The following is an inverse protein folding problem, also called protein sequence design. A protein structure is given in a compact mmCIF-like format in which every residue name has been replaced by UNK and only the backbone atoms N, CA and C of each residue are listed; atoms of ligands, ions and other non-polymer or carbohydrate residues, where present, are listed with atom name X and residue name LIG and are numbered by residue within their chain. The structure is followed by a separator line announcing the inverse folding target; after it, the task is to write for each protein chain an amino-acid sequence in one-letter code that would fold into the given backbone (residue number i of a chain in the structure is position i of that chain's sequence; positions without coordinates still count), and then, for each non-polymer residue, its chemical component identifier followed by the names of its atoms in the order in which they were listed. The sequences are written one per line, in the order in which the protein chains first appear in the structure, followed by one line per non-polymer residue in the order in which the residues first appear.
data_IF_279347514359
#
_entry.id   IF_279347514359
#
_cell.length_a   1.000
_cell.length_b   1.000
_cell.length_c   1.000
_cell.angle_alpha   90.00
_cell.angle_beta   90.00
_cell.angle_gamma   90.00
#
_symmetry.space_group_name_H-M   'P 1'
#
loop_
_entity.id
_entity.type
_entity.pdbx_description
1 polymer ?
#
# COMPACT_ATOMS: atom_id res chain seq x y z
N UNK A 1 8.43 39.57 -8.18
CA UNK A 1 8.35 38.06 -7.90
C UNK A 1 7.90 37.62 -9.00
N UNK A 2 8.26 37.01 -10.20
CA UNK A 2 8.26 36.42 -11.08
C UNK A 2 7.16 35.20 -10.05
N UNK A 3 5.73 35.01 -10.65
CA UNK A 3 4.93 34.40 -10.67
C UNK A 3 5.41 33.09 -11.47
N UNK A 4 6.02 32.11 -11.26
CA UNK A 4 5.95 30.75 -11.99
C UNK A 4 4.80 30.35 -11.88
N UNK A 5 4.36 30.25 -13.51
CA UNK A 5 3.08 29.61 -14.16
C UNK A 5 3.12 28.18 -14.11
N UNK A 6 2.84 27.49 -12.74
CA UNK A 6 2.56 26.31 -12.61
C UNK A 6 1.76 25.69 -12.62
N UNK A 7 1.93 24.78 -14.21
CA UNK A 7 0.83 24.49 -15.08
C UNK A 7 0.35 23.02 -13.61
N UNK A 8 -0.21 23.35 -12.69
CA UNK A 8 -0.57 22.15 -11.71
C UNK A 8 -1.56 21.34 -12.36
N UNK A 9 -1.43 19.20 -12.24
CA UNK A 9 -1.90 18.64 -11.91
C UNK A 9 -3.33 18.51 -10.96
N UNK A 10 -4.02 18.69 -10.99
CA UNK A 10 -4.66 18.10 -9.46
C UNK A 10 -5.47 16.52 -9.43
N UNK A 11 -5.18 16.70 -7.77
CA UNK A 11 -5.91 14.67 -7.57
C UNK A 11 -6.96 15.15 -6.37
N UNK A 12 -7.14 14.16 -5.51
CA UNK A 12 -7.80 14.08 -4.32
C UNK A 12 -7.22 14.72 -3.48
N UNK A 13 -8.06 15.49 -2.32
CA UNK A 13 -6.84 15.59 -1.49
C UNK A 13 -7.19 14.60 0.26
N UNK A 14 -7.91 13.98 -0.28
CA UNK A 14 -8.67 12.46 0.47
C UNK A 14 -8.13 11.88 0.30
N UNK A 15 -8.12 10.30 0.77
CA UNK A 15 -8.71 8.31 0.67
C UNK A 15 -7.49 8.77 -1.12
N UNK A 16 -6.21 9.42 -1.32
CA UNK A 16 -5.38 9.14 -2.37
C UNK A 16 -4.46 8.31 -2.18
N UNK A 17 -4.49 7.74 -0.93
CA UNK A 17 -2.97 6.98 -0.78
C UNK A 17 -3.17 5.53 -1.13
N UNK A 18 -2.53 4.90 -1.97
CA UNK A 18 -2.70 3.41 -1.85
C UNK A 18 -2.03 2.61 -1.45
N UNK A 19 -0.78 3.35 -1.20
CA UNK A 19 0.15 2.23 -0.52
C UNK A 19 0.87 3.06 0.54
N UNK A 20 1.22 2.33 1.69
CA UNK A 20 1.70 2.85 2.77
C UNK A 20 2.13 1.45 3.57
N UNK A 21 3.31 2.33 4.25
CA UNK A 21 4.03 1.51 5.45
C UNK A 21 3.98 1.84 6.71
N UNK A 22 3.19 0.82 6.90
CA UNK A 22 2.54 1.19 8.87
C UNK A 22 3.62 0.47 9.47
N UNK A 23 4.01 0.85 10.54
CA UNK A 23 5.03 0.71 11.73
C UNK A 23 4.11 -0.33 12.78
N UNK A 24 4.91 -1.24 13.08
CA UNK A 24 3.82 -2.03 14.18
C UNK A 24 4.95 -2.16 15.56
N UNK A 25 3.78 -1.19 16.24
CA UNK A 25 4.52 -1.40 17.94
C UNK A 25 4.06 -1.75 18.89
N UNK A 26 4.60 -2.97 20.00
CA UNK A 26 3.62 -3.39 21.07
C UNK A 26 4.41 -2.09 22.14
N UNK A 27 3.32 -1.84 22.83
CA UNK A 27 3.81 -0.54 24.09
C UNK A 27 2.85 -0.62 25.18
N UNK A 28 3.10 -1.23 26.21
CA UNK A 28 2.32 -1.15 26.99
C UNK A 28 2.12 0.12 27.85
N UNK A 29 2.78 0.79 27.91
CA UNK A 29 2.61 2.16 28.10
C UNK A 29 1.85 2.94 27.68
N UNK A 30 1.31 3.22 26.16
CA UNK A 30 0.35 3.26 25.43
C UNK A 30 -1.01 2.71 25.05
N UNK A 31 -1.03 1.91 26.05
CA UNK A 31 -2.25 0.05 26.18
C UNK A 31 -2.20 -0.75 25.15
N UNK A 32 -0.77 -0.91 24.55
CA UNK A 32 -1.03 -2.09 23.86
C UNK A 32 -0.22 -1.70 22.80
N UNK A 33 -0.99 -2.76 21.40
CA UNK A 33 -0.27 -2.57 19.85
C UNK A 33 -0.42 -1.34 19.39
N UNK A 34 0.15 -0.39 18.74
CA UNK A 34 0.32 0.73 17.38
C UNK A 34 0.23 0.20 16.35
N UNK A 35 -0.70 0.53 15.28
CA UNK A 35 0.00 0.15 14.21
C UNK A 35 -0.51 2.03 13.24
N UNK A 36 0.51 2.13 12.60
CA UNK A 36 0.65 3.74 12.29
C UNK A 36 2.03 3.67 11.39
N UNK A 37 2.16 5.27 10.94
CA UNK A 37 3.26 5.84 10.59
C UNK A 37 3.81 6.64 11.95
N UNK A 38 5.25 6.50 11.71
CA UNK A 38 5.91 7.44 12.16
C UNK A 38 5.92 8.69 13.03
N UNK A 39 6.19 9.25 13.72
CA UNK A 39 5.61 10.85 14.04
C UNK A 39 7.11 11.90 13.34
N UNK A 40 6.86 12.78 13.31
CA UNK A 40 7.66 13.49 12.23
C UNK A 40 9.25 13.43 13.18
N UNK A 41 9.94 13.22 12.49
CA UNK A 41 11.50 13.61 13.03
C UNK A 41 11.87 12.37 14.69
N UNK A 42 10.51 11.37 14.37
CA UNK A 42 10.86 10.53 15.63
C UNK A 42 10.88 9.33 14.91
N UNK A 43 11.25 8.37 16.32
CA UNK A 43 11.08 6.98 15.76
C UNK A 43 9.88 6.30 16.80
N UNK A 44 8.87 7.39 17.12
CA UNK A 44 7.53 7.04 17.98
C UNK A 44 6.59 6.67 16.85
N UNK A 45 5.78 5.96 17.30
CA UNK A 45 4.76 5.29 16.25
C UNK A 45 3.64 6.34 16.79
N UNK A 46 3.23 7.03 15.74
CA UNK A 46 1.78 8.04 16.32
C UNK A 46 0.60 6.69 16.18
N UNK A 47 -0.10 7.16 17.52
CA UNK A 47 -1.16 6.74 18.31
C UNK A 47 -2.50 7.01 17.33
N UNK A 48 -2.71 6.06 16.44
CA UNK A 48 -3.90 6.86 15.11
C UNK A 48 -4.72 5.71 15.14
N UNK A 49 -6.05 6.25 14.70
CA UNK A 49 -7.09 5.13 14.16
C UNK A 49 -7.87 5.24 13.65
N UNK A 50 -7.42 6.28 12.85
CA UNK A 50 -7.90 6.80 11.14
C UNK A 50 -6.88 7.66 10.60
N UNK A 51 -6.86 6.97 9.12
CA UNK A 51 -5.91 8.73 8.43
C UNK A 51 -7.04 9.05 7.28
N UNK A 52 -7.07 10.19 7.26
CA UNK A 52 -7.63 10.74 6.17
C UNK A 52 -7.03 10.41 4.82
N UNK A 53 -5.81 10.42 4.76
CA UNK A 53 -5.47 10.23 3.33
C UNK A 53 -4.95 8.83 2.93
N UNK A 54 -5.14 7.92 3.56
CA UNK A 54 -4.90 6.56 2.98
C UNK A 54 -6.80 6.60 2.58
N UNK A 55 -6.62 4.98 1.22
CA UNK A 55 -7.95 4.70 1.26
C UNK A 55 -8.81 4.17 1.81
N UNK A 56 -10.26 4.31 2.01
CA UNK A 56 -10.99 4.40 3.04
C UNK A 56 -10.97 3.06 3.78
N UNK A 57 -11.24 2.49 3.35
CA UNK A 57 -11.19 0.51 3.33
C UNK A 57 -9.95 0.53 4.24
N UNK A 58 -8.51 1.04 3.97
CA UNK A 58 -7.67 1.21 4.95
C UNK A 58 -7.76 1.32 5.82
N UNK A 59 -8.06 2.92 6.11
CA UNK A 59 -8.11 3.91 6.87
C UNK A 59 -9.33 2.96 8.01
N UNK A 60 -10.06 2.63 7.62
CA UNK A 60 -11.11 1.84 8.65
C UNK A 60 -10.59 0.14 8.85
N UNK A 61 -9.23 -0.11 8.53
CA UNK A 61 -8.40 -1.22 9.39
C UNK A 61 -7.39 -0.99 10.28
N UNK A 62 -7.23 0.06 10.56
CA UNK A 62 -6.23 0.51 11.73
C UNK A 62 -6.64 -0.16 12.68
N UNK A 63 -7.51 -0.07 13.56
CA UNK A 63 -8.21 -0.26 14.60
C UNK A 63 -8.52 -1.87 14.82
N UNK A 64 -9.14 -2.27 13.60
CA UNK A 64 -8.56 -4.24 13.55
C UNK A 64 -7.46 -4.69 13.18
N UNK A 65 -6.81 -3.89 12.72
CA UNK A 65 -4.99 -4.21 12.44
C UNK A 65 -4.44 -4.43 14.05
N UNK A 66 -4.35 -3.26 14.83
CA UNK A 66 -4.24 -3.19 16.06
C UNK A 66 -4.55 -4.61 17.22
N UNK A 67 -6.24 -4.55 17.11
CA UNK A 67 -6.59 -5.73 17.70
C UNK A 67 -6.08 -6.95 17.14
N UNK A 68 -5.99 -7.30 15.68
CA UNK A 68 -5.54 -8.43 14.87
C UNK A 68 -3.94 -8.79 16.36
N UNK A 69 -3.40 -7.81 15.59
CA UNK A 69 -1.62 -7.82 15.89
C UNK A 69 -1.53 -8.48 17.66
N UNK A 70 -2.82 -7.33 18.34
CA UNK A 70 -2.54 -7.02 19.78
C UNK A 70 -2.88 -9.21 20.35
N UNK A 71 -3.66 -10.00 19.29
CA UNK A 71 -3.61 -11.10 19.84
C UNK A 71 -2.75 -12.60 19.51
N UNK A 72 -1.70 -12.01 18.31
CA UNK A 72 -0.91 -12.60 17.59
C UNK A 72 0.02 -13.00 18.57
N UNK A 73 1.07 -14.40 18.33
CA UNK A 73 1.73 -14.39 19.32
C UNK A 73 3.16 -14.30 18.74
N UNK A 74 3.38 -13.92 17.75
CA UNK A 74 4.65 -13.25 17.14
C UNK A 74 4.27 -11.81 17.09
N UNK A 75 3.19 -10.64 17.34
CA UNK A 75 2.96 -9.71 17.92
C UNK A 75 4.58 -8.60 17.90
N UNK A 76 5.44 -9.30 18.65
CA UNK A 76 6.55 -8.06 18.97
C UNK A 76 7.48 -8.83 17.63
N UNK A 77 7.47 -9.68 16.87
CA UNK A 77 8.21 -9.87 16.12
C UNK A 77 7.73 -9.77 14.14
N UNK A 78 6.64 -8.39 14.36
CA UNK A 78 6.16 -8.63 13.71
C UNK A 78 5.87 -6.94 13.43
N UNK A 79 7.32 -6.18 12.81
CA UNK A 79 7.51 -4.66 13.10
C UNK A 79 6.78 -4.05 12.12
N UNK A 80 5.95 -4.11 10.80
CA UNK A 80 5.98 -4.09 9.81
C UNK A 80 4.72 -4.24 8.77
N UNK A 81 3.68 -3.68 9.15
CA UNK A 81 2.65 -3.58 7.91
C UNK A 81 2.82 -3.05 6.07
N UNK A 82 3.18 -3.47 4.94
CA UNK A 82 3.26 -2.59 3.80
C UNK A 82 1.42 -3.09 3.67
N UNK A 83 1.09 -1.75 2.96
CA UNK A 83 -0.11 -2.01 2.33
C UNK A 83 -0.28 -1.28 0.77
N UNK A 84 -1.19 -1.89 0.15
CA UNK A 84 -1.05 -1.78 -1.27
C UNK A 84 -2.64 -1.89 -1.98
N UNK A 85 -2.78 -0.53 -2.95
CA UNK A 85 -4.22 -0.96 -2.93
C UNK A 85 -4.37 -0.97 -5.00
N UNK A 86 -4.98 -1.93 -5.40
CA UNK A 86 -5.23 -1.67 -6.85
C UNK A 86 -6.23 -0.82 -6.87
N UNK A 87 -6.17 -0.40 -8.33
CA UNK A 87 -7.35 0.77 -9.22
C UNK A 87 -9.04 0.35 -8.84
N UNK A 88 -9.08 -1.23 -9.00
CA UNK A 88 -10.34 -1.70 -8.05
C UNK A 88 -10.80 -1.50 -7.08
N UNK A 89 -9.91 -1.22 -5.91
CA UNK A 89 -9.78 -1.19 -4.60
C UNK A 89 -9.48 -2.34 -3.75
N UNK A 90 -9.13 -3.44 -4.84
CA UNK A 90 -8.67 -4.70 -4.02
C UNK A 90 -6.91 -4.50 -3.04
N UNK A 91 -7.05 -5.00 -1.96
CA UNK A 91 -5.96 -4.46 -0.69
C UNK A 91 -5.25 -5.93 -0.64
N UNK A 92 -4.11 -5.85 -0.93
CA UNK A 92 -3.40 -6.80 -0.14
C UNK A 92 -2.16 -5.95 0.83
N UNK A 93 -1.96 -6.85 1.91
CA UNK A 93 -1.72 -6.59 3.53
C UNK A 93 -0.54 -7.69 3.32
N UNK A 94 0.78 -6.74 3.31
CA UNK A 94 2.27 -7.37 3.59
C UNK A 94 2.50 -7.80 4.75
N UNK A 95 2.78 -8.52 5.76
CA UNK A 95 2.97 -8.62 7.24
C UNK A 95 4.44 -9.29 7.03
N UNK A 96 5.23 -8.23 7.50
CA UNK A 96 6.78 -8.20 7.68
C UNK A 96 6.85 -9.04 8.72
N UNK A 97 7.22 -9.96 8.92
CA UNK A 97 7.93 -10.71 10.48
C UNK A 97 9.34 -11.46 10.47
N UNK A 98 10.02 -11.51 11.73
CA UNK A 98 11.02 -11.80 12.33
C UNK A 98 11.35 -13.30 12.24
N UNK A 99 10.35 -13.64 12.39
CA UNK A 99 10.28 -15.27 13.47
C UNK A 99 9.32 -16.08 12.45
N UNK A 100 9.14 -17.52 12.07
CA UNK A 100 8.04 -18.33 11.39
C UNK A 100 7.13 -17.91 11.91
N UNK A 101 6.03 -17.63 11.17
CA UNK A 101 4.66 -18.00 11.42
C UNK A 101 4.04 -19.21 11.86
N UNK A 102 3.38 -19.10 13.39
CA UNK A 102 2.69 -20.36 13.42
C UNK A 102 1.38 -20.54 13.09
N UNK A 103 0.86 -21.99 13.02
CA UNK A 103 -0.39 -22.01 12.24
C UNK A 103 -1.80 -21.20 12.73
N UNK A 104 -1.62 -21.11 14.21
CA UNK A 104 -2.52 -20.02 14.92
C UNK A 104 -2.46 -19.12 14.51
N UNK A 105 -1.57 -18.33 14.58
CA UNK A 105 -1.45 -16.87 13.96
C UNK A 105 -1.43 -16.94 12.55
N UNK A 106 -1.45 -17.83 11.55
CA UNK A 106 -1.78 -17.77 9.99
C UNK A 106 -3.26 -18.03 10.07
N UNK A 107 -4.12 -18.56 11.10
CA UNK A 107 -5.20 -18.94 10.85
C UNK A 107 -6.35 -17.61 11.30
N UNK A 108 -5.50 -16.29 12.02
CA UNK A 108 -5.97 -15.18 12.61
C UNK A 108 -5.97 -14.07 11.80
N UNK A 109 -4.40 -14.47 10.51
CA UNK A 109 -4.46 -13.29 9.62
C UNK A 109 -5.14 -13.24 8.29
N UNK A 110 -5.37 -14.72 8.19
CA UNK A 110 -6.47 -15.46 7.24
C UNK A 110 -7.90 -14.96 7.27
N UNK A 111 -8.36 -15.18 8.69
CA UNK A 111 -9.73 -14.57 8.81
C UNK A 111 -9.92 -13.33 8.98
N UNK A 112 -8.75 -12.72 9.42
CA UNK A 112 -8.50 -10.87 9.18
C UNK A 112 -8.82 -10.68 7.80
N UNK A 113 -7.97 -11.13 6.86
CA UNK A 113 -7.79 -11.05 5.22
C UNK A 113 -9.58 -11.72 4.97
N UNK A 114 -10.24 -12.21 4.98
CA UNK A 114 -11.59 -12.23 4.83
C UNK A 114 -12.48 -11.87 5.31
N UNK A 115 -12.26 -11.54 6.30
CA UNK A 115 -13.58 -10.43 7.35
C UNK A 115 -13.16 -8.88 6.51
N UNK A 116 -12.32 -8.34 6.13
CA UNK A 116 -12.08 -7.47 5.74
C UNK A 116 -11.65 -7.15 4.17
N UNK A 117 -11.89 -8.31 3.44
CA UNK A 117 -11.72 -8.33 2.13
C UNK A 117 -10.21 -7.69 1.48
N UNK A 118 -9.17 -8.38 2.10
CA UNK A 118 -7.82 -7.96 1.88
C UNK A 118 -6.96 -9.27 1.82
N UNK A 119 -6.31 -9.19 0.80
CA UNK A 119 -5.47 -10.39 0.51
C UNK A 119 -4.13 -10.04 1.37
N UNK A 120 -3.84 -11.68 2.36
CA UNK A 120 -2.61 -11.45 2.78
C UNK A 120 -1.44 -12.08 2.05
N UNK A 121 -0.20 -11.23 2.56
CA UNK A 121 1.18 -11.67 1.95
C UNK A 121 1.76 -11.75 3.45
N UNK A 122 3.22 -12.48 3.11
CA UNK A 122 4.28 -12.10 4.37
C UNK A 122 5.56 -12.03 3.38
N UNK A 123 6.17 -11.44 4.64
CA UNK A 123 7.96 -10.89 4.08
C UNK A 123 8.51 -11.49 5.04
N UNK A 124 9.02 -12.42 4.83
CA UNK A 124 10.09 -13.03 6.01
C UNK A 124 11.26 -12.17 6.34
N UNK A 125 11.98 -11.66 5.14
CA UNK A 125 13.51 -11.04 4.62
C UNK A 125 12.99 -9.85 4.30
N UNK A 126 13.59 -9.18 3.04
CA UNK A 126 13.85 -8.46 2.33
C UNK A 126 12.50 -8.33 1.10
N UNK A 127 12.26 -7.60 0.33
CA UNK A 127 10.76 -6.99 -0.53
C UNK A 127 10.63 -8.29 -1.49
N UNK A 128 11.95 -8.48 -1.82
CA UNK A 128 12.29 -9.82 -3.12
C UNK A 128 11.43 -11.39 -2.16
N UNK A 129 10.97 -11.38 -1.32
CA UNK A 129 10.77 -12.75 -0.21
C UNK A 129 9.19 -12.64 0.05
N UNK A 130 9.03 -11.38 -0.44
CA UNK A 130 7.35 -11.18 -0.29
C UNK A 130 6.33 -12.07 -1.21
N UNK A 131 5.62 -12.79 -0.57
CA UNK A 131 4.94 -13.27 -1.07
C UNK A 131 3.86 -13.53 -0.69
N UNK A 132 2.53 -13.92 -1.62
CA UNK A 132 1.04 -14.32 -1.63
C UNK A 132 0.89 -15.33 -0.36
N UNK A 133 -0.13 -15.60 0.59
CA UNK A 133 -0.29 -16.84 1.65
C UNK A 133 -1.48 -17.57 0.47
N UNK A 134 -1.70 -16.80 0.05
CA UNK A 134 -3.02 -17.86 -1.33
C UNK A 134 -2.39 -17.20 -2.91
N UNK A 135 -1.73 -18.23 -3.84
CA UNK A 135 -0.71 -18.27 -4.91
C UNK A 135 -1.67 -17.80 -6.05
N UNK A 136 -3.21 -17.16 -5.89
CA UNK A 136 -4.28 -17.17 -6.51
C UNK A 136 -3.96 -15.40 -6.39
N UNK A 137 -3.34 -15.01 -5.05
CA UNK A 137 -3.63 -13.60 -5.20
C UNK A 137 -2.46 -12.91 -5.95
N UNK A 138 -1.39 -13.65 -6.24
CA UNK A 138 -0.05 -12.96 -6.45
C UNK A 138 0.00 -12.00 -7.65
N UNK A 139 -1.21 -12.18 -8.57
CA UNK A 139 -1.71 -11.26 -9.81
C UNK A 139 -3.11 -10.36 -9.63
N UNK A 140 -3.38 -10.33 -8.58
CA UNK A 140 -5.05 -9.59 -8.55
C UNK A 140 -4.48 -7.90 -8.25
N UNK A 141 -3.33 -7.48 -7.76
CA UNK A 141 -3.46 -5.57 -8.23
C UNK A 141 -3.10 -5.46 -9.30
N UNK A 142 -3.46 -4.42 -9.78
CA UNK A 142 -3.60 -3.86 -10.99
C UNK A 142 -3.71 -2.17 -10.79
N UNK A 143 -2.67 -1.41 -11.77
CA UNK A 143 -3.02 -0.08 -12.13
C UNK A 143 -3.72 0.09 -13.11
N UNK A 144 -4.96 0.98 -13.13
CA UNK A 144 -5.92 0.90 -13.91
C UNK A 144 -5.31 2.21 -14.76
N UNK A 145 -4.95 2.93 -16.23
CA UNK A 145 -5.20 3.73 -16.81
C UNK A 145 -6.51 3.66 -18.09
N UNK A 146 -7.13 4.38 -17.54
CA UNK A 146 -8.33 4.26 -18.04
C UNK A 146 -8.36 4.92 -19.87
N UNK A 147 -7.85 5.98 -19.52
CA UNK A 147 -8.12 6.69 -21.15
C UNK A 147 -7.19 6.11 -22.11
N UNK A 148 -6.51 4.83 -21.98
CA UNK A 148 -5.82 3.91 -22.80
C UNK A 148 -6.24 2.68 -22.55
N UNK A 149 -7.05 1.81 -21.96
CA UNK A 149 -7.69 0.82 -21.61
C UNK A 149 -6.30 -0.19 -21.75
N UNK A 150 -5.30 0.35 -20.48
CA UNK A 150 -4.38 -0.59 -19.97
C UNK A 150 -4.50 -0.62 -18.56
N UNK A 151 -3.84 -1.90 -17.94
CA UNK A 151 -3.87 -2.47 -16.79
C UNK A 151 -2.62 -2.75 -16.55
N UNK A 152 -2.19 -2.23 -15.85
CA UNK A 152 -0.75 -2.74 -15.47
C UNK A 152 -0.97 -3.60 -13.59
N UNK A 153 -0.57 -4.91 -14.05
CA UNK A 153 -0.07 -5.98 -12.69
C UNK A 153 0.76 -5.59 -12.08
N UNK A 154 0.46 -5.53 -10.28
CA UNK A 154 2.06 -5.17 -9.52
C UNK A 154 2.00 -6.15 -8.39
N UNK A 155 3.17 -6.39 -8.22
CA UNK A 155 3.07 -6.43 -6.50
C UNK A 155 2.95 -5.87 -5.92
N UNK A 156 2.45 -6.15 -4.54
CA UNK A 156 2.41 -4.98 -3.14
C UNK A 156 3.64 -4.41 -3.12
N UNK A 157 5.16 -5.29 -3.29
CA UNK A 157 6.39 -4.44 -3.08
C UNK A 157 6.60 -4.11 -4.18
N UNK A 158 6.12 -3.63 -5.27
CA UNK A 158 6.92 -3.14 -6.39
C UNK A 158 6.32 -1.41 -6.28
N UNK A 159 7.17 -0.89 -7.05
CA UNK A 159 6.74 0.81 -6.81
C UNK A 159 5.68 1.21 -7.68
N UNK A 160 4.83 1.63 -7.06
CA UNK A 160 3.86 2.56 -7.68
C UNK A 160 3.42 4.14 -6.78
N UNK A 161 3.20 4.74 -7.93
CA UNK A 161 2.68 6.23 -7.38
C UNK A 161 1.59 6.13 -6.23
N UNK A 162 1.30 6.85 -5.43
CA UNK A 162 0.64 6.55 -4.18
C UNK A 162 -0.76 7.19 -4.39
N UNK A 163 -0.57 7.97 -5.49
CA UNK A 163 -1.62 8.84 -5.73
C UNK A 163 -2.54 8.02 -7.08
N UNK A 164 -3.13 6.83 -7.23
CA UNK A 164 -3.83 7.06 -8.69
C UNK A 164 -4.06 7.42 -9.51
N UNK A 165 -4.88 8.29 -9.41
CA UNK A 165 -5.90 9.43 -10.09
C UNK A 165 -5.30 10.40 -10.78
N UNK A 166 -3.94 11.34 -9.90
CA UNK A 166 -3.19 11.68 -10.30
C UNK A 166 -1.87 11.29 -11.05
N UNK A 167 -1.85 10.15 -10.96
CA UNK A 167 -0.76 9.59 -11.90
C UNK A 167 -1.09 8.94 -13.37
N UNK A 168 -3.02 8.72 -13.49
CA UNK A 168 -3.58 8.76 -14.77
C UNK A 168 -3.49 10.02 -15.00
N UNK A 169 -3.59 10.78 -14.42
CA UNK A 169 -4.11 12.37 -15.30
C UNK A 169 -2.71 12.44 -15.26
N UNK A 170 -1.48 12.40 -14.40
CA UNK A 170 0.31 13.07 -15.50
C UNK A 170 0.40 11.91 -16.68
N UNK A 171 -0.09 10.81 -16.51
CA UNK A 171 0.21 9.93 -17.95
C UNK A 171 -0.59 10.27 -19.23
N UNK A 172 -2.10 10.44 -19.01
CA UNK A 172 -2.52 10.91 -19.63
C UNK A 172 -1.76 12.20 -20.47
N UNK A 173 -1.63 13.26 -19.50
CA UNK A 173 -0.89 14.77 -20.02
C UNK A 173 0.75 14.45 -20.40
N UNK A 174 1.27 13.44 -20.22
CA UNK A 174 2.49 13.28 -21.03
C UNK A 174 2.65 12.34 -22.31
N UNK A 175 1.56 11.45 -22.39
CA UNK A 175 1.66 11.37 -23.30
C UNK A 175 0.78 12.23 -24.77
N UNK A 176 -0.10 12.92 -24.31
CA UNK A 176 -0.59 14.07 -25.26
C UNK A 176 0.87 14.65 -25.50
N UNK A 177 1.29 15.84 -24.34
CA UNK A 177 2.36 16.46 -24.91
C UNK A 177 3.81 15.78 -25.67
N UNK A 178 4.43 14.75 -25.32
CA UNK A 178 4.76 13.83 -26.82
C UNK A 178 4.11 13.84 -28.09
N UNK A 179 2.92 14.50 -28.18
CA UNK A 179 2.39 14.69 -29.67
C UNK A 179 2.78 13.36 -30.88
N UNK A 180 2.69 12.02 -30.41
CA UNK A 180 2.91 10.77 -30.85
C UNK A 180 2.46 10.40 -31.95
N UNK A 181 2.75 10.29 -32.78
CA UNK A 181 1.78 9.08 -34.91
C UNK A 181 2.81 8.18 -34.77
N UNK A 182 1.71 7.64 -35.65
CA UNK A 182 1.96 5.89 -35.61
C UNK A 182 3.29 5.74 -35.71
N UNK A 183 4.08 6.40 -36.76
CA UNK A 183 5.04 6.26 -37.09
C UNK A 183 6.49 6.42 -36.43
N UNK A 184 6.13 6.79 -34.73
CA UNK A 184 7.31 7.12 -34.02
C UNK A 184 7.38 6.45 -33.40
N UNK A 185 9.13 6.17 -33.13
CA UNK A 185 9.20 5.25 -32.16
C UNK A 185 10.16 5.84 -30.91
N UNK A 186 9.53 5.39 -29.78
CA UNK A 186 9.56 6.13 -28.99
C UNK A 186 10.50 4.81 -27.59
N UNK A 187 11.35 5.22 -27.14
CA UNK A 187 12.35 4.59 -25.95
C UNK A 187 11.91 5.17 -24.60
N UNK A 188 11.17 4.79 -23.63
CA UNK A 188 10.99 4.78 -22.28
C UNK A 188 12.57 4.53 -21.68
N UNK A 189 13.02 5.06 -20.73
CA UNK A 189 14.42 4.57 -20.41
C UNK A 189 14.11 4.75 -18.64
N UNK A 190 14.22 3.37 -18.08
CA UNK A 190 14.19 3.38 -16.17
C UNK A 190 12.89 2.91 -16.47
N UNK A 191 12.42 2.55 -17.30
CA UNK A 191 10.66 2.42 -17.28
C UNK A 191 10.06 1.00 -16.11
N UNK A 192 11.04 0.45 -15.50
CA UNK A 192 10.85 -0.95 -14.47
C UNK A 192 11.37 -2.07 -14.71
#
# INVERSE_FOLDING_TARGET
QRQMCIRDSRGPFWNYRHRARLTVRDVAKKGGVLVGFHEKASSYVCDMHACPILTQNVSDMIDPLRELISVLDMRQRMPQIEVAVGGDGRTALVFRHLDPVSPEDMEKLLAFGRAHGADIWLQPKGPETAHAVNPEDEKKLGLELTEFGVRIAFKPTDFTQVNHALNETMVGRAVRLLGLEPDHKVADFFCG
#
